data_IF_541365874767
#
_entry.id   IF_541365874767
#
_cell.length_a   1.000
_cell.length_b   1.000
_cell.length_c   1.000
_cell.angle_alpha   90.00
_cell.angle_beta   90.00
_cell.angle_gamma   90.00
#
_symmetry.space_group_name_H-M   'P 1'
#
loop_
_entity.id
_entity.type
_entity.pdbx_description
1 polymer ?
#
# COMPACT_ATOMS: atom_id res chain seq x y z
N UNK A 1 17.73 22.15 -18.98
CA UNK A 1 17.94 20.93 -18.57
C UNK A 1 17.18 20.24 -19.88
N UNK A 2 15.46 20.59 -20.20
CA UNK A 2 14.48 20.02 -20.80
C UNK A 2 13.99 20.52 -22.08
N UNK A 3 14.61 21.77 -22.71
CA UNK A 3 13.69 22.42 -23.89
C UNK A 3 13.40 22.03 -24.79
N UNK A 4 13.80 20.85 -25.09
CA UNK A 4 13.34 20.03 -26.50
C UNK A 4 12.00 18.95 -25.69
N UNK A 5 11.84 19.16 -24.59
CA UNK A 5 10.61 18.43 -24.06
C UNK A 5 9.27 19.21 -24.18
N UNK A 6 8.41 18.65 -24.65
CA UNK A 6 7.03 19.32 -24.88
C UNK A 6 5.92 19.94 -23.62
N UNK A 7 7.07 19.04 -22.59
CA UNK A 7 5.93 19.00 -20.95
C UNK A 7 7.26 19.51 -20.15
N UNK A 8 6.77 19.89 -19.11
CA UNK A 8 7.87 20.19 -18.05
C UNK A 8 8.45 19.27 -16.92
N UNK A 9 9.40 19.21 -16.85
CA UNK A 9 10.03 18.11 -15.97
C UNK A 9 10.57 18.97 -14.33
N UNK A 10 10.43 18.01 -13.45
CA UNK A 10 10.60 18.95 -11.87
C UNK A 10 9.84 18.18 -11.11
N UNK A 11 10.12 18.02 -9.92
CA UNK A 11 9.74 17.76 -8.43
C UNK A 11 8.15 17.85 -8.60
N UNK A 12 8.46 19.46 -8.41
CA UNK A 12 6.41 19.38 -8.25
C UNK A 12 5.73 18.97 -8.65
N UNK A 13 5.66 18.05 -9.96
CA UNK A 13 4.94 17.56 -10.47
C UNK A 13 5.10 15.89 -9.73
N UNK A 14 5.72 15.66 -9.14
CA UNK A 14 6.19 14.17 -8.62
C UNK A 14 4.57 13.98 -7.91
N UNK A 15 3.90 14.54 -7.24
CA UNK A 15 2.44 14.52 -6.34
C UNK A 15 1.39 14.17 -7.41
N UNK A 16 1.77 14.48 -8.79
CA UNK A 16 0.62 14.53 -9.65
C UNK A 16 -0.30 13.33 -9.79
N UNK A 17 -1.94 13.09 -9.95
CA UNK A 17 -2.92 11.78 -10.10
C UNK A 17 -3.80 12.15 -11.31
N UNK A 18 -3.53 11.15 -11.67
CA UNK A 18 -4.41 11.74 -13.40
C UNK A 18 -5.35 10.32 -13.10
N UNK A 19 -6.28 11.08 -13.29
CA UNK A 19 -7.70 10.17 -12.85
C UNK A 19 -8.07 9.51 -14.26
N UNK A 20 -8.99 8.18 -14.57
CA UNK A 20 -9.04 7.72 -15.23
C UNK A 20 -9.78 8.38 -16.67
N UNK A 21 -10.31 9.48 -16.31
CA UNK A 21 -11.39 10.46 -17.49
C UNK A 21 -10.38 11.19 -18.06
N UNK A 22 -9.11 11.80 -17.17
CA UNK A 22 -8.18 12.44 -17.69
C UNK A 22 -6.74 11.37 -18.53
N UNK A 23 -7.17 10.47 -18.54
CA UNK A 23 -5.98 9.38 -18.77
C UNK A 23 -5.73 9.61 -20.50
N UNK A 24 -4.97 9.26 -21.04
CA UNK A 24 -4.92 9.01 -22.57
C UNK A 24 -4.50 7.90 -22.82
N UNK A 25 -3.74 7.03 -22.01
CA UNK A 25 -3.30 5.95 -21.52
C UNK A 25 -2.82 5.41 -20.75
N UNK A 26 -3.31 3.82 -19.94
CA UNK A 26 -3.15 3.35 -19.21
C UNK A 26 -1.77 2.28 -19.48
N UNK A 27 -0.24 2.31 -19.14
CA UNK A 27 0.52 1.23 -19.25
C UNK A 27 0.81 0.23 -17.96
N UNK A 28 0.20 -0.94 -18.28
CA UNK A 28 0.35 -2.09 -17.32
C UNK A 28 -1.12 -1.54 -15.84
N UNK A 29 -1.05 -1.65 -15.17
CA UNK A 29 -1.92 -1.43 -13.99
C UNK A 29 -3.30 -2.44 -13.70
N UNK A 30 -3.90 -2.20 -13.34
CA UNK A 30 -4.87 -3.49 -12.09
C UNK A 30 -5.45 -4.06 -13.04
N UNK A 31 -5.79 -3.50 -14.67
CA UNK A 31 -6.54 -4.03 -15.53
C UNK A 31 -5.94 -5.58 -16.74
N UNK A 32 -4.17 -4.82 -16.09
CA UNK A 32 -3.46 -5.65 -16.87
C UNK A 32 -2.83 -7.25 -16.45
N UNK A 33 -2.79 -7.94 -16.63
CA UNK A 33 -1.93 -8.73 -16.18
C UNK A 33 -0.40 -8.40 -16.27
N UNK A 34 0.30 -9.12 -17.37
CA UNK A 34 1.78 -9.12 -17.95
C UNK A 34 2.45 -7.66 -17.88
N UNK A 35 2.44 -6.87 -16.58
CA UNK A 35 3.13 -6.03 -16.50
C UNK A 35 4.52 -5.93 -15.64
N UNK A 36 5.29 -4.96 -15.97
CA UNK A 36 6.68 -5.13 -15.05
C UNK A 36 7.71 -3.96 -15.76
N UNK A 37 8.71 -3.34 -14.61
CA UNK A 37 9.96 -2.75 -14.87
C UNK A 37 11.01 -3.38 -14.03
N UNK A 38 11.97 -3.18 -15.27
CA UNK A 38 12.91 -3.77 -14.34
C UNK A 38 14.61 -3.48 -14.92
N UNK A 39 15.36 -3.05 -14.11
CA UNK A 39 17.00 -2.65 -14.40
C UNK A 39 17.50 -4.07 -14.68
N UNK A 40 18.43 -3.44 -15.05
CA UNK A 40 19.90 -4.60 -15.50
C UNK A 40 21.06 -4.37 -15.16
N UNK A 41 21.87 -4.91 -14.24
CA UNK A 41 23.42 -4.73 -14.60
C UNK A 41 24.18 -5.79 -15.84
N UNK A 42 24.81 -4.72 -16.75
CA UNK A 42 25.07 -5.19 -17.95
C UNK A 42 26.60 -5.06 -17.85
N UNK A 43 27.61 -5.61 -18.67
CA UNK A 43 29.18 -5.65 -19.50
C UNK A 43 28.80 -4.24 -20.24
N UNK A 44 29.74 -3.28 -20.27
CA UNK A 44 29.70 -2.31 -20.62
C UNK A 44 29.65 -2.20 -22.66
N UNK A 45 30.14 -3.65 -23.10
CA UNK A 45 29.67 -3.92 -24.51
C UNK A 45 28.46 -4.41 -24.75
N UNK A 46 27.76 -4.64 -23.82
CA UNK A 46 26.43 -5.15 -24.08
C UNK A 46 25.60 -4.23 -24.35
N UNK A 47 25.96 -3.14 -23.93
CA UNK A 47 24.91 -2.13 -24.12
C UNK A 47 25.51 -0.79 -25.21
N UNK A 48 24.66 -0.34 -25.99
CA UNK A 48 24.67 0.66 -26.42
C UNK A 48 24.23 2.16 -26.36
N UNK A 49 24.57 2.75 -25.53
CA UNK A 49 24.00 4.24 -24.89
C UNK A 49 23.33 4.75 -25.58
N UNK A 50 22.26 5.32 -25.08
CA UNK A 50 20.89 6.18 -25.43
C UNK A 50 20.30 5.19 -26.50
N UNK A 51 20.39 4.04 -26.74
CA UNK A 51 19.28 3.00 -27.48
C UNK A 51 17.84 2.76 -27.25
N UNK A 52 17.55 3.17 -27.83
CA UNK A 52 15.72 3.22 -27.48
C UNK A 52 15.09 1.61 -28.64
N UNK A 53 14.34 0.73 -28.01
CA UNK A 53 13.89 -0.33 -28.37
C UNK A 53 12.13 -0.42 -28.31
N UNK A 54 11.26 -0.44 -29.15
CA UNK A 54 9.71 -0.27 -28.85
C UNK A 54 9.55 -1.44 -29.56
N UNK A 55 9.21 -2.56 -28.64
CA UNK A 55 8.67 -3.90 -28.86
C UNK A 55 6.77 -3.74 -28.73
N UNK A 56 6.26 -3.68 -30.29
CA UNK A 56 4.76 -3.24 -30.05
C UNK A 56 4.48 -1.71 -30.33
N UNK A 57 3.23 -1.50 -30.15
CA UNK A 57 2.86 -0.06 -30.73
C UNK A 57 3.59 0.98 -29.70
N UNK A 58 4.05 2.17 -29.93
CA UNK A 58 4.42 3.05 -29.70
C UNK A 58 3.03 4.25 -29.36
N UNK A 59 3.39 5.38 -28.21
CA UNK A 59 2.02 5.86 -27.61
C UNK A 59 0.99 6.57 -28.82
N UNK A 60 1.54 7.06 -29.90
CA UNK A 60 1.03 7.68 -30.84
C UNK A 60 -0.31 6.61 -31.68
N UNK A 61 0.28 5.51 -31.76
CA UNK A 61 -0.26 3.92 -32.21
C UNK A 61 -1.77 3.85 -31.00
N UNK A 62 -1.46 3.83 -29.74
CA UNK A 62 -1.88 3.21 -29.01
C UNK A 62 -3.97 4.13 -29.05
N UNK A 63 -4.69 3.80 -28.92
CA UNK A 63 -6.30 4.50 -28.49
C UNK A 63 -6.15 5.32 -27.58
N UNK A 64 -6.74 6.46 -27.74
CA UNK A 64 -7.50 7.25 -26.62
C UNK A 64 -8.48 6.33 -24.97
N UNK A 65 -7.68 6.74 -24.09
CA UNK A 65 -8.73 5.66 -22.83
C UNK A 65 -8.19 4.49 -22.67
N UNK A 66 -7.58 3.59 -23.42
CA UNK A 66 -7.22 2.27 -23.36
C UNK A 66 -6.11 1.87 -22.16
N UNK A 67 -6.19 0.45 -21.87
CA UNK A 67 -5.39 0.09 -20.86
C UNK A 67 -4.18 -0.70 -21.96
N UNK A 68 -3.07 -0.74 -21.72
CA UNK A 68 -2.46 -1.74 -22.35
C UNK A 68 -0.87 -2.64 -21.65
N UNK A 69 -0.77 -3.99 -21.80
CA UNK A 69 0.13 -4.54 -21.24
C UNK A 69 1.40 -3.84 -21.40
N UNK A 70 2.63 -3.73 -20.63
CA UNK A 70 3.30 -2.88 -20.52
C UNK A 70 4.91 -3.17 -19.91
N UNK A 71 5.85 -3.64 -20.42
CA UNK A 71 7.02 -4.24 -19.93
C UNK A 71 8.03 -2.91 -20.21
N UNK A 72 9.41 -2.90 -19.02
CA UNK A 72 9.80 -1.72 -19.61
C UNK A 72 11.25 -2.21 -19.05
N UNK A 73 12.74 -3.04 -19.81
CA UNK A 73 14.08 -2.99 -19.28
C UNK A 73 14.66 -1.49 -19.96
N UNK A 74 15.87 -2.03 -18.54
CA UNK A 74 16.53 -0.79 -18.61
C UNK A 74 17.68 -0.96 -17.89
N UNK A 75 19.08 -1.58 -18.87
CA UNK A 75 19.96 -2.19 -18.94
C UNK A 75 20.79 -1.10 -18.96
N UNK A 76 21.68 -0.93 -17.61
CA UNK A 76 22.23 0.33 -17.21
C UNK A 76 24.21 -0.79 -17.36
N UNK A 77 25.27 0.13 -17.64
CA UNK A 77 26.27 -0.11 -17.45
C UNK A 77 27.47 0.64 -16.99
N UNK A 78 28.18 0.64 -16.20
CA UNK A 78 29.46 1.43 -15.68
C UNK A 78 30.75 0.69 -15.06
N UNK A 79 31.71 1.40 -14.58
CA UNK A 79 32.93 0.55 -13.72
C UNK A 79 32.65 0.71 -12.41
N UNK A 80 31.62 1.28 -12.00
CA UNK A 80 30.97 1.24 -10.39
C UNK A 80 29.61 0.68 -10.48
N UNK A 81 28.75 0.27 -11.33
CA UNK A 81 27.29 -0.48 -11.82
C UNK A 81 27.78 -2.02 -11.36
N UNK A 82 26.96 -2.34 -9.85
CA UNK A 82 27.38 -3.65 -9.92
C UNK A 82 25.79 -4.09 -9.29
N UNK A 83 25.42 -5.82 -9.42
CA UNK A 83 24.13 -5.88 -9.32
C UNK A 83 23.26 -5.88 -8.02
N UNK A 84 24.09 -5.96 -7.16
CA UNK A 84 22.94 -4.77 -5.98
C UNK A 84 22.99 -3.68 -6.47
N UNK A 85 22.81 -3.14 -7.30
CA UNK A 85 22.08 -1.82 -7.60
C UNK A 85 21.23 -1.61 -8.27
N UNK A 86 21.16 -2.84 -9.01
CA UNK A 86 19.85 -2.88 -9.51
C UNK A 86 18.56 -2.64 -9.42
N UNK A 87 17.65 -3.28 -8.22
CA UNK A 87 17.01 -2.54 -7.18
C UNK A 87 17.14 -0.53 -6.42
N UNK A 88 18.29 -0.57 -6.15
CA UNK A 88 18.83 0.98 -6.18
C UNK A 88 17.89 1.93 -7.37
N UNK A 89 18.40 1.57 -8.38
CA UNK A 89 18.55 2.02 -10.02
C UNK A 89 16.87 1.92 -10.44
N UNK A 90 15.96 1.04 -10.38
CA UNK A 90 15.10 0.16 -10.29
C UNK A 90 13.97 1.20 -9.66
N UNK A 91 14.34 1.22 -8.45
CA UNK A 91 13.17 2.53 -7.48
C UNK A 91 12.90 3.72 -7.78
N UNK A 92 14.30 4.25 -8.27
CA UNK A 92 14.61 5.35 -8.84
C UNK A 92 13.59 6.09 -10.01
N UNK A 93 13.11 5.16 -10.92
CA UNK A 93 12.37 5.22 -11.76
C UNK A 93 11.04 5.65 -11.61
N UNK A 94 10.25 5.27 -10.38
CA UNK A 94 9.40 6.25 -9.70
C UNK A 94 8.88 7.56 -9.59
N UNK A 95 10.32 8.15 -9.03
CA UNK A 95 10.45 9.67 -8.48
C UNK A 95 10.96 10.21 -10.33
N UNK A 96 12.05 9.56 -10.95
CA UNK A 96 11.92 10.14 -12.35
C UNK A 96 10.56 10.38 -12.98
N UNK A 97 9.86 8.81 -13.62
CA UNK A 97 8.56 8.83 -14.53
C UNK A 97 7.46 10.39 -13.24
N UNK A 98 7.79 10.35 -12.45
CA UNK A 98 6.41 11.20 -11.34
C UNK A 98 6.88 12.63 -12.09
N UNK A 99 8.28 13.11 -11.91
CA UNK A 99 8.63 14.43 -11.82
C UNK A 99 8.40 15.06 -13.85
N UNK A 100 7.64 14.43 -14.30
CA UNK A 100 7.21 14.27 -15.74
C UNK A 100 5.36 14.87 -15.67
N UNK A 101 5.71 16.55 -16.41
CA UNK A 101 4.16 16.86 -15.97
C UNK A 101 3.20 15.56 -16.96
N UNK A 102 2.21 15.29 -16.31
CA UNK A 102 1.33 14.29 -16.65
C UNK A 102 1.42 13.11 -16.77
N UNK A 103 2.40 12.81 -16.24
CA UNK A 103 2.87 11.74 -16.30
C UNK A 103 2.80 10.56 -14.88
N UNK A 104 2.31 9.61 -14.59
CA UNK A 104 1.86 9.36 -13.41
C UNK A 104 2.67 7.70 -13.19
N UNK A 105 3.16 6.97 -12.28
CA UNK A 105 3.70 6.36 -12.30
C UNK A 105 3.43 5.71 -10.65
N UNK A 106 2.43 4.75 -10.38
CA UNK A 106 2.54 3.68 -9.29
C UNK A 106 3.19 2.41 -8.97
N UNK A 107 3.47 2.20 -8.07
CA UNK A 107 3.98 1.15 -7.10
C UNK A 107 5.69 0.50 -7.81
N UNK A 108 6.16 -0.54 -8.16
CA UNK A 108 7.22 -1.07 -8.27
C UNK A 108 6.86 -2.58 -8.95
N UNK A 109 8.02 -2.78 -9.67
CA UNK A 109 8.42 -4.57 -10.50
C UNK A 109 7.28 -4.84 -11.40
N UNK A 110 6.60 -5.80 -11.11
CA UNK A 110 5.27 -6.24 -11.80
C UNK A 110 3.82 -6.47 -11.48
N UNK A 111 4.28 -4.80 -10.36
CA UNK A 111 2.42 -4.37 -10.05
C UNK A 111 2.37 -3.01 -10.62
N UNK A 112 3.45 -2.43 -11.32
CA UNK A 112 3.43 -1.06 -12.13
C UNK A 112 2.13 -0.19 -12.48
N UNK A 113 1.92 0.75 -11.78
CA UNK A 113 0.84 1.50 -13.08
C UNK A 113 1.18 2.63 -13.43
N UNK A 114 1.12 2.81 -15.01
CA UNK A 114 1.72 4.48 -15.32
C UNK A 114 0.28 4.77 -15.93
N UNK A 115 0.65 6.30 -15.67
CA UNK A 115 -1.11 7.13 -17.01
C UNK A 115 0.03 8.22 -17.58
N UNK A 116 -0.40 8.46 -18.74
CA UNK A 116 -0.17 9.59 -19.32
C UNK A 116 -1.38 10.47 -19.68
N UNK A 117 -1.68 12.08 -19.18
CA UNK A 117 -2.65 12.64 -19.24
C UNK A 117 -2.76 12.86 -21.09
N UNK A 118 -4.06 13.49 -21.34
CA UNK A 118 -4.60 13.69 -22.17
C UNK A 118 -4.01 15.08 -22.69
N UNK A 119 -3.73 16.12 -21.51
CA UNK A 119 -3.64 17.19 -21.90
C UNK A 119 -1.73 17.26 -22.28
N UNK A 120 -0.88 16.04 -21.35
CA UNK A 120 0.67 16.10 -21.88
C UNK A 120 0.44 15.74 -23.34
N UNK A 121 -0.66 14.41 -23.61
CA UNK A 121 -0.33 14.07 -24.73
C UNK A 121 -0.64 14.87 -25.92
N UNK A 122 -1.61 15.84 -25.71
CA UNK A 122 -1.54 16.91 -27.12
C UNK A 122 -0.70 17.83 -26.92
N UNK A 123 0.17 18.52 -25.55
CA UNK A 123 1.23 19.51 -25.72
C UNK A 123 2.48 18.60 -26.87
N UNK A 124 2.21 16.99 -26.94
CA UNK A 124 3.19 16.44 -28.08
C UNK A 124 4.18 15.14 -27.09
N UNK A 125 3.69 14.81 -25.90
CA UNK A 125 4.27 14.26 -25.42
C UNK A 125 3.34 12.22 -25.10
N UNK A 126 3.87 12.41 -26.71
CA UNK A 126 2.91 11.07 -27.72
C UNK A 126 3.72 9.93 -27.92
N UNK A 127 4.95 10.02 -27.66
CA UNK A 127 6.08 8.80 -27.95
C UNK A 127 7.04 8.33 -26.70
N UNK A 128 7.13 6.90 -26.65
CA UNK A 128 8.05 6.46 -25.83
C UNK A 128 9.24 6.80 -25.94
N UNK A 129 9.95 7.24 -27.03
CA UNK A 129 10.77 7.94 -27.39
C UNK A 129 11.27 9.66 -26.56
N UNK A 130 9.74 10.10 -26.62
CA UNK A 130 10.74 11.19 -25.71
C UNK A 130 10.56 11.19 -23.94
N UNK A 131 9.53 9.79 -23.76
CA UNK A 131 9.55 9.22 -22.36
C UNK A 131 11.46 8.50 -22.23
N UNK A 132 11.73 7.87 -23.06
CA UNK A 132 13.30 7.67 -23.04
C UNK A 132 14.63 8.39 -22.69
N UNK A 133 14.41 9.63 -23.49
CA UNK A 133 15.05 10.72 -23.38
C UNK A 133 14.75 11.50 -22.15
N UNK A 134 13.72 11.67 -21.50
CA UNK A 134 13.81 12.20 -19.84
C UNK A 134 14.32 11.12 -19.04
N UNK A 135 14.22 10.00 -19.28
CA UNK A 135 14.59 8.44 -18.09
C UNK A 135 16.26 9.30 -18.26
N UNK A 136 16.60 8.93 -19.64
CA UNK A 136 18.16 9.06 -19.57
C UNK A 136 18.75 10.13 -19.19
N UNK A 137 18.40 11.11 -19.46
CA UNK A 137 18.34 12.21 -18.69
C UNK A 137 18.63 12.51 -16.89
N UNK A 138 17.84 12.19 -16.38
CA UNK A 138 17.29 12.04 -14.99
C UNK A 138 18.31 11.19 -14.66
N UNK A 139 18.73 9.89 -15.19
CA UNK A 139 19.40 8.81 -14.76
C UNK A 139 21.06 9.28 -14.59
N UNK A 140 21.13 10.00 -15.75
CA UNK A 140 22.50 10.01 -15.73
C UNK A 140 23.05 11.35 -14.92
N UNK A 141 21.90 12.01 -14.84
CA UNK A 141 22.08 13.38 -13.90
C UNK A 141 22.26 12.92 -12.67
N UNK A 142 21.23 12.10 -11.72
CA UNK A 142 21.51 11.76 -10.51
C UNK A 142 22.06 10.57 -10.20
N UNK A 143 22.46 9.88 -11.20
CA UNK A 143 23.39 8.40 -11.06
C UNK A 143 24.44 8.86 -11.98
N UNK A 144 25.47 9.41 -12.00
CA UNK A 144 26.49 10.16 -12.91
C UNK A 144 27.61 8.43 -13.39
N UNK A 145 27.48 7.48 -11.90
CA UNK A 145 28.57 6.57 -12.45
C UNK A 145 27.61 5.17 -13.46
N UNK A 146 26.69 5.89 -13.76
CA UNK A 146 25.80 5.25 -14.86
C UNK A 146 26.58 6.02 -16.28
N UNK A 147 27.60 5.03 -16.87
CA UNK A 147 27.65 5.43 -18.01
C UNK A 147 27.19 4.67 -19.47
N UNK A 148 26.48 4.20 -19.89
CA UNK A 148 25.99 3.45 -20.72
C UNK A 148 23.98 3.35 -20.40
N UNK A 149 23.55 3.44 -21.00
CA UNK A 149 21.82 3.06 -20.47
C UNK A 149 21.45 2.70 -21.93
N UNK A 150 20.32 1.68 -21.87
CA UNK A 150 19.39 1.80 -22.85
C UNK A 150 18.51 1.17 -22.72
N UNK A 151 16.90 1.37 -23.13
CA UNK A 151 15.37 1.08 -22.49
C UNK A 151 15.22 0.40 -23.92
N UNK A 152 14.64 -1.01 -23.52
CA UNK A 152 13.70 -1.12 -24.00
C UNK A 152 12.06 -1.11 -23.89
N UNK A 153 11.40 -1.03 -24.29
CA UNK A 153 9.82 -0.98 -24.44
C UNK A 153 9.01 -1.62 -24.61
N UNK A 154 8.12 -2.79 -24.60
CA UNK A 154 7.35 -3.64 -24.76
C UNK A 154 5.84 -3.47 -24.39
N UNK A 155 5.15 -2.85 -25.40
CA UNK A 155 3.68 -2.77 -25.37
C UNK A 155 2.59 -3.85 -26.52
N UNK A 156 3.47 -4.70 -26.69
CA UNK A 156 3.22 -6.18 -27.82
C UNK A 156 2.62 -7.06 -26.23
N UNK A 157 1.33 -7.29 -26.68
CA UNK A 157 0.77 -8.59 -25.67
C UNK A 157 1.19 -9.65 -25.73
N UNK A 158 1.90 -10.65 -26.10
CA UNK A 158 2.55 -11.43 -26.73
C UNK A 158 3.87 -11.46 -25.29
N UNK A 159 4.62 -10.63 -26.56
CA UNK A 159 5.85 -10.22 -25.60
C UNK A 159 5.85 -9.84 -24.15
N UNK A 160 4.61 -9.16 -23.61
CA UNK A 160 4.79 -8.73 -22.86
C UNK A 160 4.71 -9.66 -21.42
N UNK A 161 3.84 -10.83 -21.92
CA UNK A 161 3.73 -11.89 -21.25
C UNK A 161 4.88 -12.92 -20.96
N UNK A 162 5.98 -12.74 -22.73
CA UNK A 162 7.07 -14.10 -22.52
C UNK A 162 7.81 -12.95 -21.85
N UNK A 163 8.41 -11.82 -21.33
CA UNK A 163 9.01 -11.18 -20.75
C UNK A 163 8.64 -11.20 -19.28
N UNK A 164 7.41 -11.44 -18.83
CA UNK A 164 6.84 -11.50 -17.27
C UNK A 164 7.60 -12.64 -16.43
N UNK A 165 7.34 -13.68 -16.74
CA UNK A 165 7.85 -14.73 -16.16
C UNK A 165 9.75 -14.60 -16.30
N UNK A 166 10.06 -14.14 -16.70
CA UNK A 166 11.65 -14.02 -16.60
C UNK A 166 12.06 -12.54 -15.74
N UNK A 167 11.07 -11.36 -15.35
CA UNK A 167 11.48 -10.60 -14.65
C UNK A 167 10.95 -10.90 -13.50
N UNK A 168 10.13 -11.85 -12.96
CA UNK A 168 9.40 -12.69 -11.51
C UNK A 168 10.84 -13.40 -11.48
N UNK A 169 11.40 -13.79 -12.21
CA UNK A 169 12.16 -14.82 -11.54
C UNK A 169 13.69 -13.79 -10.84
N UNK A 170 13.77 -13.00 -12.15
CA UNK A 170 15.23 -12.07 -11.42
C UNK A 170 14.86 -11.35 -10.00
N UNK A 171 13.47 -11.16 -10.02
CA UNK A 171 13.18 -10.07 -8.63
C UNK A 171 12.58 -11.03 -7.06
N UNK A 172 12.25 -12.75 -7.62
CA UNK A 172 12.66 -13.69 -6.96
C UNK A 172 14.13 -14.08 -6.11
N UNK A 173 15.19 -13.66 -7.30
CA UNK A 173 16.43 -14.09 -6.87
C UNK A 173 17.12 -13.00 -5.63
N UNK A 174 16.76 -11.43 -6.30
CA UNK A 174 16.68 -10.39 -5.67
C UNK A 174 16.48 -10.37 -4.36
N UNK A 175 15.23 -10.80 -3.88
CA UNK A 175 14.75 -10.94 -2.64
C UNK A 175 15.27 -11.69 -2.46
N UNK A 176 15.56 -13.58 -2.53
CA UNK A 176 16.02 -14.92 -1.50
C UNK A 176 17.03 -14.39 -1.04
N UNK A 177 18.27 -13.10 -1.62
CA UNK A 177 19.18 -12.79 -1.05
C UNK A 177 18.62 -12.26 0.32
N UNK A 178 17.83 -11.00 0.78
CA UNK A 178 17.75 -10.76 1.84
C UNK A 178 17.12 -11.59 2.92
N UNK A 179 16.37 -12.76 2.26
CA UNK A 179 15.76 -13.98 3.26
C UNK A 179 16.68 -14.34 3.87
N UNK A 180 16.46 -14.63 5.76
CA UNK A 180 17.37 -15.29 6.26
C UNK A 180 18.50 -14.07 7.12
N UNK A 181 18.06 -12.77 7.19
CA UNK A 181 18.95 -11.81 8.23
C UNK A 181 17.72 -11.77 9.40
N UNK A 182 18.21 -11.37 10.44
CA UNK A 182 17.04 -11.30 11.51
C UNK A 182 17.80 -9.77 11.88
N UNK A 183 16.80 -8.94 12.44
CA UNK A 183 16.67 -8.12 13.00
C UNK A 183 17.52 -7.40 13.96
N UNK A 184 18.45 -8.63 15.16
CA UNK A 184 19.04 -8.99 15.94
C UNK A 184 20.62 -8.81 15.53
N UNK A 185 20.10 -9.22 13.95
CA UNK A 185 22.40 -9.25 13.44
C UNK A 185 22.64 -7.74 13.10
N UNK A 186 21.98 -7.26 13.05
CA UNK A 186 22.45 -5.37 12.58
C UNK A 186 21.90 -4.30 13.75
N UNK A 187 22.79 -3.40 13.44
CA UNK A 187 22.73 -2.18 14.79
C UNK A 187 22.07 -1.13 14.01
N UNK A 188 21.64 -1.33 12.69
CA UNK A 188 20.93 0.04 11.74
C UNK A 188 19.43 -0.45 11.06
N UNK A 189 18.79 0.25 10.85
CA UNK A 189 17.45 -0.34 9.96
C UNK A 189 17.81 1.19 8.49
N UNK A 190 16.46 1.13 8.11
CA UNK A 190 16.89 1.80 7.18
C UNK A 190 15.42 3.18 7.32
N UNK A 191 15.33 4.19 6.63
CA UNK A 191 14.18 4.82 6.66
C UNK A 191 13.71 5.12 5.31
N UNK A 192 12.52 5.66 4.63
CA UNK A 192 12.25 5.92 3.59
C UNK A 192 10.90 7.07 3.40
N UNK A 193 11.20 8.41 3.40
CA UNK A 193 9.98 8.98 3.06
C UNK A 193 10.22 9.32 1.39
N UNK A 194 10.22 8.67 0.82
CA UNK A 194 10.09 9.18 -0.86
C UNK A 194 8.34 8.84 -1.00
N UNK A 195 7.34 8.67 -0.37
CA UNK A 195 6.35 8.68 -0.41
C UNK A 195 5.35 9.77 0.40
N UNK A 196 6.47 10.23 0.62
CA UNK A 196 5.57 11.74 1.39
C UNK A 196 5.29 12.72 0.38
N UNK A 197 5.88 12.81 -0.88
CA UNK A 197 5.20 13.43 -1.87
C UNK A 197 3.50 13.40 -2.26
N UNK A 198 2.87 11.90 -1.24
CA UNK A 198 1.55 11.40 -1.35
C UNK A 198 1.34 11.56 0.40
N UNK A 199 1.86 11.05 0.70
CA UNK A 199 1.18 10.86 2.53
C UNK A 199 2.76 11.90 3.44
N UNK A 200 2.65 12.35 3.73
CA UNK A 200 3.55 14.00 4.28
C UNK A 200 3.78 13.27 5.40
N UNK A 201 3.24 12.70 6.15
CA UNK A 201 3.23 12.10 7.86
C UNK A 201 3.90 10.87 7.66
N UNK A 202 3.74 10.10 6.20
CA UNK A 202 4.31 9.11 5.93
C UNK A 202 5.67 8.43 5.98
N UNK A 203 6.59 7.41 6.88
CA UNK A 203 7.77 6.89 6.64
C UNK A 203 7.75 5.17 6.74
N UNK A 204 8.70 4.48 5.73
CA UNK A 204 8.85 3.81 5.81
C UNK A 204 10.10 3.30 6.70
N UNK A 205 9.81 2.50 7.88
CA UNK A 205 10.79 2.04 8.59
C UNK A 205 11.14 0.36 8.07
N UNK A 206 12.85 0.49 7.39
CA UNK A 206 13.15 -0.89 6.94
C UNK A 206 13.94 -1.59 7.65
N UNK A 207 13.55 -2.98 7.75
CA UNK A 207 14.39 -3.81 8.79
C UNK A 207 14.99 -5.03 7.60
N UNK A 208 15.82 -6.24 8.25
CA UNK A 208 15.81 -7.05 8.12
C UNK A 208 14.66 -8.19 7.16
N UNK A 209 14.27 -7.94 8.74
CA UNK A 209 12.30 -8.88 8.66
C UNK A 209 11.50 -7.87 8.22
N UNK A 210 11.22 -6.81 7.52
CA UNK A 210 10.23 -6.13 7.13
C UNK A 210 10.78 -5.07 6.13
N UNK A 211 10.44 -5.71 4.97
CA UNK A 211 10.73 -4.89 3.66
C UNK A 211 9.81 -3.45 3.91
N UNK A 212 10.28 -2.28 3.15
CA UNK A 212 9.11 -1.80 2.74
C UNK A 212 7.78 -1.60 2.49
N UNK A 213 6.76 -0.94 2.57
CA UNK A 213 5.49 -1.67 2.39
C UNK A 213 5.27 -1.56 0.64
N UNK A 214 5.82 -1.06 0.09
CA UNK A 214 5.76 -1.01 -1.50
C UNK A 214 6.54 -2.51 -2.09
N UNK A 215 7.33 -3.23 -1.55
CA UNK A 215 8.05 -4.17 -1.66
C UNK A 215 9.18 -4.05 -2.27
N UNK A 216 9.40 -2.87 -2.85
CA UNK A 216 10.79 -2.57 -3.73
C UNK A 216 11.97 -2.06 -2.86
N UNK A 217 12.35 -2.22 -1.78
CA UNK A 217 13.09 -1.42 -0.98
C UNK A 217 13.15 -2.53 0.51
N UNK A 218 14.59 -3.84 0.51
CA UNK A 218 14.79 -4.24 1.36
C UNK A 218 15.65 -3.55 2.14
N UNK A 219 16.42 -4.28 3.07
CA UNK A 219 17.43 -3.72 3.86
C UNK A 219 18.72 -3.54 2.75
N UNK A 220 19.00 -4.42 2.36
CA UNK A 220 20.30 -4.47 1.29
C UNK A 220 20.16 -2.78 0.13
N UNK A 221 18.61 -2.97 -0.10
CA UNK A 221 18.69 -1.37 -1.08
C UNK A 221 18.61 -0.68 -0.48
N UNK A 222 17.87 -0.45 1.04
CA UNK A 222 18.23 0.60 1.80
C UNK A 222 19.46 0.98 2.11
N UNK A 223 20.24 0.20 2.60
CA UNK A 223 22.26 0.09 2.40
C UNK A 223 22.48 0.78 1.77
N UNK A 224 22.62 0.23 0.21
CA UNK A 224 22.76 0.48 -0.95
C UNK A 224 22.33 1.98 -1.18
N UNK A 225 20.88 1.91 -1.33
CA UNK A 225 20.62 3.20 -1.47
C UNK A 225 21.03 4.62 -0.67
N UNK A 226 21.28 4.54 0.34
CA UNK A 226 22.01 5.52 1.52
C UNK A 226 23.61 5.87 1.29
N UNK A 227 23.90 4.87 0.71
CA UNK A 227 25.51 4.84 0.50
C UNK A 227 25.61 5.95 -1.02
N UNK A 228 24.67 5.43 -2.03
CA UNK A 228 24.55 6.03 -3.27
C UNK A 228 23.98 7.54 -3.63
N UNK A 229 22.90 7.59 -2.58
CA UNK A 229 22.78 9.34 -2.50
C UNK A 229 22.28 9.07 -0.86
N UNK A 230 23.65 9.66 -0.01
CA UNK A 230 23.58 9.82 1.35
C UNK A 230 22.38 11.28 1.87
N UNK A 231 21.91 11.93 1.05
CA UNK A 231 21.07 13.22 1.08
C UNK A 231 19.50 13.03 0.73
N UNK A 232 19.28 11.44 -0.05
CA UNK A 232 18.30 11.15 -0.42
C UNK A 232 17.34 10.72 0.50
N UNK A 233 15.91 10.56 -0.23
CA UNK A 233 14.94 9.82 0.71
C UNK A 233 14.88 8.70 1.38
N UNK A 234 15.90 8.16 1.03
CA UNK A 234 16.48 6.88 1.68
C UNK A 234 17.51 6.90 2.84
N UNK A 235 17.52 6.73 3.92
CA UNK A 235 18.75 7.18 5.40
C UNK A 235 18.69 6.09 6.18
N UNK A 236 19.84 6.38 6.67
CA UNK A 236 19.85 5.09 7.70
C UNK A 236 19.52 5.50 8.83
N UNK A 237 18.95 4.77 9.93
CA UNK A 237 18.52 5.39 11.37
C UNK A 237 19.02 3.77 12.25
N UNK A 238 19.99 4.79 13.58
CA UNK A 238 19.97 4.20 14.37
C UNK A 238 19.15 2.52 15.10
N UNK A 239 19.62 1.67 15.44
CA UNK A 239 18.36 0.85 16.24
C UNK A 239 17.80 1.32 17.10
N UNK A 240 19.33 1.70 18.30
CA UNK A 240 19.24 2.27 19.44
C UNK A 240 18.61 1.09 20.44
N UNK A 241 18.00 1.54 21.56
CA UNK A 241 18.03 0.77 22.73
C UNK A 241 16.88 -0.28 22.37
N UNK A 242 15.95 -1.04 22.21
CA UNK A 242 14.60 -1.64 22.55
C UNK A 242 13.58 -1.58 23.41
N UNK A 243 12.95 -0.60 22.82
CA UNK A 243 11.62 -0.54 23.71
C UNK A 243 10.82 -2.00 24.46
N UNK A 244 10.95 -2.68 22.79
CA UNK A 244 9.78 -4.34 23.07
C UNK A 244 9.78 -4.78 21.91
N UNK A 245 10.73 -6.10 22.20
CA UNK A 245 11.29 -6.68 21.39
C UNK A 245 9.78 -7.42 20.44
N UNK A 246 8.52 -7.91 21.05
CA UNK A 246 7.28 -8.21 20.36
C UNK A 246 6.62 -7.72 19.60
N UNK A 247 6.71 -6.45 20.04
CA UNK A 247 6.34 -5.33 19.05
C UNK A 247 7.10 -4.17 17.88
N UNK A 248 8.59 -4.90 18.36
CA UNK A 248 9.69 -4.37 17.13
C UNK A 248 9.51 -2.45 17.60
N UNK A 249 9.45 -2.15 18.87
CA UNK A 249 9.69 -0.87 19.32
C UNK A 249 11.12 -0.35 19.31
N UNK A 250 11.35 0.63 19.22
CA UNK A 250 13.21 1.33 19.65
C UNK A 250 12.99 2.36 19.40
N UNK A 251 13.73 2.86 20.22
CA UNK A 251 14.03 4.74 21.33
C UNK A 251 14.34 5.65 20.34
N UNK A 252 15.68 5.05 19.28
CA UNK A 252 15.95 5.71 18.32
C UNK A 252 15.09 5.81 16.49
N UNK A 253 14.43 4.45 16.49
CA UNK A 253 13.68 4.62 15.78
C UNK A 253 11.99 5.76 15.62
N UNK A 254 11.87 5.62 16.85
CA UNK A 254 10.57 6.50 17.93
C UNK A 254 11.20 8.25 17.35
N UNK A 255 12.75 8.27 17.88
CA UNK A 255 13.21 10.08 17.55
C UNK A 255 12.88 10.07 15.93
N UNK A 256 13.60 9.23 15.56
CA UNK A 256 13.45 9.49 13.59
C UNK A 256 12.43 9.71 13.00
N UNK A 257 11.08 9.02 13.47
CA UNK A 257 9.88 8.85 12.91
C UNK A 257 9.07 10.17 13.56
N UNK A 258 9.84 10.30 14.40
CA UNK A 258 8.65 12.10 15.25
C UNK A 258 9.64 13.00 14.21
N UNK A 259 10.70 13.42 14.25
CA UNK A 259 11.59 13.92 13.18
C UNK A 259 11.07 14.34 11.89
N UNK A 260 11.00 12.90 11.52
CA UNK A 260 10.77 13.14 9.65
C UNK A 260 9.25 13.21 8.95
N UNK A 261 8.19 12.78 10.16
CA UNK A 261 7.07 12.74 10.19
C UNK A 261 6.60 14.07 10.45
N UNK A 262 7.07 15.41 10.57
CA UNK A 262 6.73 16.21 11.59
C UNK A 262 6.02 16.60 12.82
N UNK A 263 6.43 15.52 13.55
CA UNK A 263 6.29 15.17 14.79
C UNK A 263 4.42 14.41 15.12
N UNK A 264 3.85 14.23 13.80
CA UNK A 264 2.61 13.94 13.52
C UNK A 264 2.59 12.43 14.34
N UNK A 265 3.81 11.26 13.74
CA UNK A 265 3.59 10.44 14.54
C UNK A 265 4.89 9.84 15.63
N UNK A 266 4.63 9.81 16.68
CA UNK A 266 5.75 9.82 17.73
C UNK A 266 5.87 8.52 18.14
N UNK A 267 5.61 7.44 17.99
CA UNK A 267 5.62 6.13 17.78
C UNK A 267 5.22 5.02 16.87
N UNK A 268 6.38 4.26 16.53
CA UNK A 268 6.13 3.15 15.75
C UNK A 268 6.31 1.53 16.38
N UNK A 269 5.41 1.00 15.80
CA UNK A 269 5.67 -1.15 16.27
C UNK A 269 5.70 -1.53 15.23
N UNK A 270 6.75 -1.92 14.66
CA UNK A 270 7.11 -2.80 13.36
C UNK A 270 6.27 -3.98 12.89
N UNK A 271 5.81 -4.71 14.33
CA UNK A 271 5.43 -5.77 14.13
C UNK A 271 4.13 -6.17 14.74
N UNK A 272 2.91 -5.08 14.49
CA UNK A 272 1.28 -5.21 15.15
C UNK A 272 1.08 -4.16 14.36
N UNK A 273 -0.21 -4.88 13.72
CA UNK A 273 -1.59 -3.40 12.85
C UNK A 273 -2.40 -2.78 14.18
N UNK A 274 -2.17 -2.93 15.32
CA UNK A 274 -2.91 -2.49 16.61
C UNK A 274 -1.74 -1.29 17.60
N UNK A 275 -2.78 -0.21 18.16
CA UNK A 275 -1.76 1.12 19.07
C UNK A 275 -1.13 2.30 18.15
N UNK A 276 0.52 1.20 17.83
CA UNK A 276 1.15 2.07 17.33
C UNK A 276 1.59 1.76 15.92
N UNK A 277 0.98 0.70 14.86
CA UNK A 277 1.47 0.41 13.92
C UNK A 277 2.41 1.00 13.03
N UNK A 278 2.86 0.52 12.76
CA UNK A 278 3.57 1.21 11.16
C UNK A 278 2.61 1.96 9.92
N UNK A 279 2.71 3.02 9.70
CA UNK A 279 2.35 4.16 8.82
C UNK A 279 1.96 3.29 7.48
N UNK A 280 1.09 3.33 6.42
CA UNK A 280 1.19 3.56 5.01
C UNK A 280 0.80 4.42 4.27
N UNK A 281 1.81 4.61 3.33
CA UNK A 281 1.64 6.12 2.04
C UNK A 281 0.05 5.33 1.28
N UNK A 282 0.61 4.17 0.15
CA UNK A 282 -0.13 4.08 -0.97
C UNK A 282 0.00 2.97 -2.15
N UNK A 283 0.96 2.45 -1.69
CA UNK A 283 1.76 1.31 -2.85
C UNK A 283 2.11 0.65 -2.37
N UNK A 284 1.64 -0.21 -1.44
CA UNK A 284 1.77 -1.34 -0.48
C UNK A 284 1.09 -2.57 -1.51
N UNK A 285 1.74 -3.62 -1.50
CA UNK A 285 1.51 -4.22 -2.56
C UNK A 285 0.04 -5.12 -1.71
N UNK A 286 -0.29 -5.38 -0.72
CA UNK A 286 -1.61 -5.74 0.54
C UNK A 286 -1.91 -4.72 1.32
N UNK A 287 -2.95 -5.73 2.15
CA UNK A 287 -3.10 -4.97 3.24
C UNK A 287 -3.57 -5.93 4.23
N UNK A 288 -3.16 -6.07 5.31
CA UNK A 288 -4.17 -6.84 6.39
C UNK A 288 -5.30 -5.95 6.75
N UNK A 289 -6.79 -6.30 7.42
CA UNK A 289 -7.63 -6.16 7.55
C UNK A 289 -8.14 -6.27 8.53
N UNK A 290 -8.43 -6.16 9.94
CA UNK A 290 -8.99 -7.03 11.24
C UNK A 290 -11.02 -6.73 10.65
N UNK A 291 -11.05 -8.21 11.01
CA UNK A 291 -12.38 -8.56 11.26
C UNK A 291 -13.00 -9.01 12.28
N UNK A 292 -13.56 -8.13 13.14
CA UNK A 292 -13.80 -8.26 14.73
C UNK A 292 -14.94 -9.05 15.35
N UNK A 293 -15.74 -9.56 14.22
CA UNK A 293 -16.81 -10.41 14.17
C UNK A 293 -15.85 -12.04 14.72
N UNK A 294 -14.60 -12.13 14.14
CA UNK A 294 -13.62 -13.18 14.44
C UNK A 294 -12.61 -13.38 15.16
N UNK A 295 -12.59 -12.05 15.87
CA UNK A 295 -10.96 -11.35 16.26
C UNK A 295 -10.01 -11.87 15.50
N UNK A 296 -9.52 -11.51 14.06
CA UNK A 296 -8.91 -12.12 13.51
C UNK A 296 -8.51 -11.16 12.03
N UNK A 297 -7.79 -11.26 11.17
CA UNK A 297 -6.95 -10.62 10.46
C UNK A 297 -7.47 -11.49 8.67
N UNK A 298 -8.01 -10.81 7.79
CA UNK A 298 -8.45 -10.99 6.46
C UNK A 298 -6.56 -10.02 5.88
N UNK A 299 -6.40 -10.96 4.79
CA UNK A 299 -5.27 -10.57 4.22
C UNK A 299 -5.84 -9.94 2.73
N UNK A 300 -5.49 -8.88 1.87
CA UNK A 300 -5.41 -8.71 0.16
C UNK A 300 -4.91 -7.94 -0.20
N UNK A 301 -4.66 -8.45 -1.40
CA UNK A 301 -3.25 -7.95 -2.33
C UNK A 301 -4.41 -7.15 -3.14
N UNK A 302 -3.48 -6.01 -4.03
CA UNK A 302 -4.06 -5.05 -4.48
C UNK A 302 -4.42 -5.29 -5.66
N UNK A 303 -4.27 -6.41 -6.36
CA UNK A 303 -4.81 -6.87 -8.17
C UNK A 303 -5.84 -7.96 -7.74
N UNK A 304 -6.66 -8.18 -6.34
CA UNK A 304 -7.66 -8.42 -6.14
C UNK A 304 -8.69 -7.75 -6.58
N UNK A 305 -9.47 -7.76 -7.33
CA UNK A 305 -11.05 -7.88 -7.76
C UNK A 305 -12.22 -7.48 -7.42
N UNK A 306 -12.26 -8.78 -6.25
CA UNK A 306 -13.61 -9.01 -6.08
C UNK A 306 -13.82 -8.31 -4.19
N UNK A 307 -14.99 -8.81 -3.31
CA UNK A 307 -15.17 -8.13 -2.61
C UNK A 307 -14.43 -9.43 -2.02
N UNK A 308 -13.97 -9.30 -0.79
CA UNK A 308 -13.49 -9.92 0.56
C UNK A 308 -14.27 -10.37 1.55
N UNK A 309 -14.07 -11.16 2.53
CA UNK A 309 -15.38 -11.83 3.36
C UNK A 309 -16.28 -10.87 3.83
N UNK A 310 -15.46 -9.81 4.21
CA UNK A 310 -16.42 -8.32 4.94
C UNK A 310 -17.04 -7.53 4.04
N UNK A 311 -16.85 -8.29 2.57
CA UNK A 311 -17.48 -7.39 1.81
C UNK A 311 -17.28 -5.97 1.47
N UNK A 312 -15.67 -5.67 1.68
CA UNK A 312 -15.02 -4.61 1.41
C UNK A 312 -14.06 -5.06 -0.02
N UNK A 313 -13.80 -4.14 -0.92
CA UNK A 313 -12.88 -4.31 -2.40
C UNK A 313 -11.64 -3.36 -1.61
N UNK A 314 -10.61 -3.68 -2.31
CA UNK A 314 -8.81 -3.36 -2.56
C UNK A 314 -9.36 -1.84 -2.25
N UNK A 315 -9.80 -0.85 -3.10
CA UNK A 315 -9.77 0.17 -3.28
C UNK A 315 -10.26 0.86 -1.89
N UNK A 316 -11.36 0.80 -1.36
CA UNK A 316 -12.43 0.93 0.24
C UNK A 316 -10.94 0.46 1.58
N UNK A 317 -10.39 -0.92 1.35
CA UNK A 317 -9.36 -1.10 2.43
C UNK A 317 -7.85 -0.14 2.17
N UNK A 318 -7.84 0.02 0.84
CA UNK A 318 -6.74 0.75 1.17
C UNK A 318 -6.51 2.57 1.41
N UNK A 319 -8.22 2.53 1.10
CA UNK A 319 -8.10 4.35 1.34
C UNK A 319 -8.34 4.30 2.79
N UNK A 320 -8.98 3.20 3.85
CA UNK A 320 -8.66 3.26 5.26
C UNK A 320 -7.09 3.21 5.52
N UNK A 321 -6.65 2.32 4.86
CA UNK A 321 -5.11 1.93 5.29
C UNK A 321 -3.91 3.16 4.73
N UNK A 322 -4.26 3.98 3.83
CA UNK A 322 -3.19 4.78 2.84
C UNK A 322 -3.39 5.95 3.95
N UNK A 323 -2.58 6.94 3.82
CA UNK A 323 -2.63 8.60 4.12
C UNK A 323 -1.49 8.64 4.77
N UNK A 324 -0.55 7.85 5.47
CA UNK A 324 0.71 8.12 6.17
C UNK A 324 -0.19 8.42 7.90
N UNK A 325 -1.16 7.57 8.14
CA UNK A 325 -2.08 7.83 9.17
C UNK A 325 -1.52 6.42 10.27
N UNK A 326 -1.93 6.01 11.46
CA UNK A 326 -1.87 4.95 12.28
C UNK A 326 -3.17 4.26 12.51
N UNK A 327 -3.74 3.67 11.90
CA UNK A 327 -5.40 3.00 11.92
C UNK A 327 -5.27 1.61 12.52
N UNK A 328 -5.81 1.65 13.48
CA UNK A 328 -5.75 -0.22 14.26
C UNK A 328 -6.89 -1.17 13.72
N UNK A 329 -6.11 -2.20 13.01
CA UNK A 329 -6.94 -3.17 12.23
C UNK A 329 -6.63 -2.82 11.16
N UNK A 330 -6.12 -1.35 10.01
CA UNK A 330 -5.63 -1.55 8.65
C UNK A 330 -4.01 -1.72 8.43
N UNK A 331 -3.68 -2.56 7.65
CA UNK A 331 -1.67 -2.12 7.94
C UNK A 331 -1.65 -3.15 6.26
N UNK A 332 -0.60 -1.75 6.04
CA UNK A 332 -0.25 -1.91 4.60
C UNK A 332 1.11 -2.89 4.59
N UNK A 333 0.94 -3.49 3.29
CA UNK A 333 1.91 -5.22 3.80
C UNK A 333 2.49 -5.46 2.21
N UNK A 334 4.05 -5.44 2.39
CA UNK A 334 4.41 -6.20 1.17
C UNK A 334 4.32 -7.17 1.23
N UNK A 335 4.91 -7.94 -0.18
CA UNK A 335 4.72 -9.67 0.06
C UNK A 335 5.60 -10.40 0.49
N UNK A 336 6.79 -9.46 0.71
CA UNK A 336 7.79 -10.64 1.21
C UNK A 336 7.94 -10.16 3.06
N UNK A 337 7.31 -9.35 3.27
CA UNK A 337 7.37 -9.07 4.77
C UNK A 337 6.10 -10.15 5.36
N UNK A 338 5.31 -10.79 4.78
CA UNK A 338 4.55 -11.94 5.12
C UNK A 338 5.49 -13.28 4.93
N UNK A 339 6.27 -13.11 4.26
CA UNK A 339 7.41 -14.43 4.04
C UNK A 339 8.37 -14.10 5.33
N UNK A 340 8.03 -13.37 6.25
CA UNK A 340 9.14 -13.08 7.50
C UNK A 340 8.51 -13.83 8.78
N UNK A 341 9.48 -14.26 9.44
CA UNK A 341 9.34 -14.82 10.49
C UNK A 341 9.00 -13.98 11.73
N UNK A 342 8.91 -12.68 11.47
CA UNK A 342 8.45 -11.96 12.44
C UNK A 342 7.01 -10.51 11.92
N UNK A 343 6.39 -11.74 10.66
CA UNK A 343 5.15 -11.52 10.21
C UNK A 343 3.97 -11.36 11.73
N UNK A 344 3.55 -9.88 11.55
CA UNK A 344 2.75 -9.60 12.97
C UNK A 344 2.69 -10.49 14.17
N UNK A 345 3.62 -10.80 14.48
CA UNK A 345 4.37 -11.55 15.44
C UNK A 345 3.25 -11.35 17.20
N UNK A 346 3.41 -9.50 17.47
CA UNK A 346 2.70 -9.52 18.67
C UNK A 346 1.21 -8.84 18.52
N UNK A 347 0.74 -10.01 17.25
CA UNK A 347 -0.57 -10.07 16.96
C UNK A 347 -1.09 -11.34 16.69
N UNK A 348 -0.13 -12.32 16.72
CA UNK A 348 -0.30 -13.69 17.19
C UNK A 348 0.31 -14.29 15.77
N UNK A 349 0.93 -13.58 14.61
CA UNK A 349 1.01 -13.53 13.77
C UNK A 349 0.08 -14.66 12.47
N UNK A 350 0.20 -15.63 11.88
CA UNK A 350 -0.52 -16.20 10.86
C UNK A 350 -1.62 -17.27 11.86
N UNK A 351 -1.34 -17.44 13.27
CA UNK A 351 -2.30 -18.10 13.79
C UNK A 351 -3.51 -17.02 13.95
N UNK A 352 -3.38 -15.87 13.48
CA UNK A 352 -4.72 -14.65 13.55
C UNK A 352 -5.33 -14.44 12.37
N UNK A 353 -4.31 -14.53 10.54
CA UNK A 353 -5.06 -14.99 9.74
C UNK A 353 -5.80 -15.84 9.14
N UNK A 354 -7.08 -15.58 8.92
CA UNK A 354 -8.04 -16.20 8.58
C UNK A 354 -8.68 -16.67 6.91
N UNK A 355 -7.93 -15.58 6.77
CA UNK A 355 -8.72 -15.34 5.10
C UNK A 355 -7.94 -14.49 4.18
N UNK A 356 -7.75 -14.98 3.15
CA UNK A 356 -6.94 -14.65 1.83
C UNK A 356 -7.23 -14.70 0.90
N UNK A 357 -6.85 -14.61 -0.76
CA UNK A 357 -6.73 -14.51 -1.92
C UNK A 357 -5.91 -16.14 -2.57
N UNK A 358 -6.65 -16.78 -3.02
CA UNK A 358 -6.04 -18.24 -3.35
C UNK A 358 -4.74 -17.94 -3.72
N UNK A 359 -4.69 -17.11 -4.96
CA UNK A 359 -3.29 -16.77 -5.54
C UNK A 359 -2.16 -16.04 -4.61
N UNK A 360 -2.56 -15.48 -3.71
CA UNK A 360 -1.51 -14.81 -3.00
C UNK A 360 -1.43 -16.00 -1.68
N UNK A 361 -2.16 -16.85 -1.30
CA UNK A 361 -1.90 -17.84 -0.59
C UNK A 361 -1.01 -18.55 -1.25
N UNK A 362 -1.16 -19.27 -2.65
CA UNK A 362 -0.27 -20.23 -2.92
C UNK A 362 0.78 -19.77 -3.47
N UNK A 363 1.30 -18.51 -3.62
CA UNK A 363 2.57 -17.60 -3.54
C UNK A 363 3.45 -17.46 -2.11
N UNK A 364 2.92 -17.88 -1.40
CA UNK A 364 3.56 -17.32 -0.03
C UNK A 364 3.14 -18.81 1.31
N UNK A 365 2.69 -19.77 0.59
CA UNK A 365 2.54 -21.04 1.76
C UNK A 365 3.52 -21.80 2.12
N UNK A 366 4.41 -21.38 1.34
CA UNK A 366 5.74 -22.33 2.20
C UNK A 366 6.44 -21.54 2.92
N UNK A 367 6.59 -20.42 3.48
CA UNK A 367 6.98 -19.47 4.22
C UNK A 367 5.48 -19.46 5.20
N UNK A 368 4.80 -19.79 5.28
CA UNK A 368 3.99 -20.33 6.46
C UNK A 368 3.79 -21.36 7.20
N UNK A 369 3.55 -21.95 8.84
CA UNK A 369 3.29 -23.02 9.48
C UNK A 369 2.83 -23.65 8.63
N UNK A 370 2.88 -24.89 8.42
CA UNK A 370 2.17 -26.13 7.23
C UNK A 370 0.64 -26.47 7.89
N UNK A 371 0.63 -26.20 9.23
CA UNK A 371 -0.67 -26.62 9.99
C UNK A 371 -1.58 -25.59 9.89
N UNK A 372 -1.00 -24.33 9.69
CA UNK A 372 -2.14 -23.26 10.01
C UNK A 372 -2.45 -22.43 7.81
N UNK A 373 -1.94 -23.09 6.99
CA UNK A 373 -2.26 -23.05 5.55
C UNK A 373 -3.36 -23.70 5.27
N UNK A 374 -4.27 -25.05 5.53
CA UNK A 374 -4.89 -25.65 5.29
C UNK A 374 -6.29 -25.46 6.51
N UNK A 375 -6.09 -24.42 7.15
CA UNK A 375 -6.98 -23.37 8.25
C UNK A 375 -6.94 -22.00 7.66
N UNK A 376 -6.71 -21.50 6.89
CA UNK A 376 -6.90 -19.82 6.20
C UNK A 376 -7.90 -20.15 5.21
N UNK A 377 -8.79 -19.62 4.94
CA UNK A 377 -9.65 -19.49 4.00
C UNK A 377 -9.72 -18.62 2.71
N UNK A 378 -9.96 -18.88 1.82
CA UNK A 378 -10.21 -18.31 0.42
C UNK A 378 -11.43 -17.89 -0.31
N UNK A 379 -11.45 -17.07 -1.14
CA UNK A 379 -12.55 -16.67 -2.13
C UNK A 379 -13.23 -18.00 -2.21
N UNK A 380 -12.35 -19.13 -2.55
CA UNK A 380 -13.37 -20.38 -3.16
C UNK A 380 -14.01 -21.27 -2.49
N UNK A 381 -13.66 -20.76 -1.16
CA UNK A 381 -14.04 -21.29 0.60
C UNK A 381 -15.29 -20.84 0.85
N UNK A 382 -15.15 -19.24 1.63
CA UNK A 382 -15.96 -18.55 2.37
C UNK A 382 -15.99 -17.37 1.97
N UNK A 383 -17.23 -17.09 1.39
CA UNK A 383 -17.60 -15.40 0.93
C UNK A 383 -18.16 -14.55 1.71
N UNK A 384 -18.59 -14.99 2.93
CA UNK A 384 -19.22 -14.13 3.66
C UNK A 384 -19.42 -14.60 5.24
N UNK A 385 -18.63 -13.49 6.03
CA UNK A 385 -18.66 -13.42 7.59
C UNK A 385 -19.42 -14.54 8.64
N UNK A 386 -20.83 -14.70 8.09
CA UNK A 386 -21.08 -15.66 8.73
C UNK A 386 -20.77 -17.33 8.39
N UNK A 387 -20.19 -17.84 7.16
CA UNK A 387 -19.78 -18.66 6.78
C UNK A 387 -18.45 -19.26 7.21
N UNK A 388 -17.77 -18.07 7.11
CA UNK A 388 -16.17 -17.81 8.01
C UNK A 388 -16.12 -18.19 9.62
N UNK A 389 -17.36 -18.22 10.23
CA UNK A 389 -17.33 -18.70 11.90
C UNK A 389 -17.17 -19.98 11.85
N UNK A 390 -18.18 -20.10 10.98
CA UNK A 390 -18.59 -21.72 11.02
C UNK A 390 -17.17 -22.66 10.35
N UNK A 391 -16.75 -22.16 9.29
CA UNK A 391 -16.08 -22.38 8.75
C UNK A 391 -14.42 -23.10 9.64
N UNK A 392 -13.92 -21.12 10.20
CA UNK A 392 -13.08 -22.20 11.21
C UNK A 392 -13.20 -23.17 12.49
N UNK A 393 -14.42 -22.77 13.01
CA UNK A 393 -14.39 -24.04 14.26
C UNK A 393 -14.67 -25.02 12.95
N UNK A 394 -14.58 -25.57 11.76
CA UNK A 394 -14.66 -27.36 11.41
C UNK A 394 -13.25 -27.42 10.78
N UNK A 395 -12.50 -26.54 10.96
CA UNK A 395 -10.78 -26.69 10.58
C UNK A 395 -10.43 -26.91 11.84
N UNK A 396 -10.83 -26.17 13.06
CA UNK A 396 -10.22 -25.94 14.42
C UNK A 396 -8.45 -24.97 14.07
N UNK A 397 -9.11 -23.61 13.52
CA UNK A 397 -8.05 -22.54 13.67
C UNK A 397 -7.68 -22.05 15.17
N UNK A 398 -6.69 -21.58 14.80
CA UNK A 398 -5.87 -21.96 16.58
C UNK A 398 -6.65 -20.67 17.48
N UNK A 399 -7.35 -19.66 15.81
CA UNK A 399 -8.59 -17.94 17.08
C UNK A 399 -9.53 -18.74 17.43
N UNK A 400 -10.12 -19.96 17.16
CA UNK A 400 -11.10 -20.55 18.00
C UNK A 400 -11.10 -20.78 19.36
N UNK A 401 -9.83 -20.67 20.02
CA UNK A 401 -9.42 -21.49 21.10
C UNK A 401 -9.82 -19.96 22.14
N UNK A 402 -9.58 -18.56 21.34
CA UNK A 402 -9.89 -17.43 21.97
C UNK A 402 -11.09 -16.96 22.34
N UNK A 403 -12.29 -17.55 21.64
CA UNK A 403 -13.45 -17.33 21.62
C UNK A 403 -14.08 -17.86 23.24
N UNK A 404 -14.91 -16.24 23.75
CA UNK A 404 -15.24 -16.91 25.06
C UNK A 404 -16.46 -17.98 24.38
N UNK A 405 -16.66 -19.22 24.98
CA UNK A 405 -18.18 -20.11 24.95
C UNK A 405 -18.88 -19.56 24.35
N UNK A 406 -19.66 -19.55 23.49
CA UNK A 406 -21.23 -18.95 23.26
C UNK A 406 -22.11 -20.17 24.75
N UNK A 407 -22.37 -19.01 25.59
CA UNK A 407 -22.88 -18.80 26.63
C UNK A 407 -24.77 -20.15 25.75
N UNK A 408 -24.99 -20.98 26.09
CA UNK A 408 -26.32 -21.66 25.45
C UNK A 408 -27.43 -20.36 26.15
N UNK A 409 -27.70 -19.58 24.99
CA UNK A 409 -28.88 -18.83 25.53
C UNK A 409 -29.75 -20.29 25.51
N UNK A 410 -30.67 -20.76 26.67
CA UNK A 410 -31.54 -21.79 27.11
C UNK A 410 -32.66 -20.46 26.62
N UNK A 411 -33.89 -21.58 25.56
CA UNK A 411 -34.22 -21.29 25.07
C UNK A 411 -35.44 -20.29 26.30
N UNK A 412 -35.78 -18.94 26.40
CA UNK A 412 -36.23 -18.29 27.28
C UNK A 412 -38.02 -18.77 27.12
N UNK A 413 -38.39 -19.37 28.33
CA UNK A 413 -39.53 -19.89 28.44
C UNK A 413 -40.82 -19.29 27.56
N UNK A 414 -41.25 -19.49 26.84
CA UNK A 414 -42.40 -18.72 25.93
C UNK A 414 -43.57 -17.97 27.16
N UNK A 415 -43.57 -16.61 27.32
CA UNK A 415 -43.73 -15.55 28.62
C UNK A 415 -45.46 -16.01 27.71
N UNK A 416 -46.63 -16.53 28.40
CA UNK A 416 -48.28 -16.43 28.45
C UNK A 416 -48.19 -14.99 28.60
N UNK A 417 -48.60 -14.44 27.71
CA UNK A 417 -49.49 -13.00 28.06
C UNK A 417 -49.90 -12.73 29.12
N UNK A 418 -49.75 -12.09 30.20
CA UNK A 418 -50.15 -11.57 31.36
C UNK A 418 -49.98 -10.06 31.44
N UNK A 419 -51.29 -9.16 32.05
CA UNK A 419 -51.62 -8.22 31.60
C UNK A 419 -50.93 -6.82 32.47
N UNK A 420 -50.80 -5.62 31.85
CA UNK A 420 -49.66 -5.26 32.56
C UNK A 420 -50.52 -4.57 33.69
N UNK A 421 -49.37 -4.13 34.05
CA UNK A 421 -49.44 -3.15 35.86
C UNK A 421 -47.87 -2.43 36.20
N UNK A 422 -48.09 -0.52 35.70
CA UNK A 422 -47.06 0.00 36.04
C UNK A 422 -46.29 -0.31 37.27
N UNK A 423 -45.24 -0.06 37.77
CA UNK A 423 -44.18 0.83 38.48
C UNK A 423 -42.69 0.87 38.49
N UNK A 424 -42.39 2.47 38.18
CA UNK A 424 -41.42 3.22 39.01
C UNK A 424 -39.76 2.75 38.76
N UNK A 425 -39.27 3.53 37.51
CA UNK A 425 -37.35 3.77 37.69
C UNK A 425 -36.92 4.20 39.13
N UNK A 426 -36.04 3.44 39.20
CA UNK A 426 -34.30 4.15 39.21
C UNK A 426 -33.73 3.38 39.96
N UNK A 427 -32.01 3.68 39.68
CA UNK A 427 -31.07 4.13 38.32
C UNK A 427 -29.94 3.36 38.75
N UNK A 428 -29.15 3.21 37.61
CA UNK A 428 -27.77 3.18 37.76
C UNK A 428 -26.93 3.78 36.55
N UNK A 429 -26.45 5.21 36.90
CA UNK A 429 -24.50 5.15 37.13
C UNK A 429 -24.10 3.91 35.98
N UNK A 430 -23.44 4.54 34.73
CA UNK A 430 -22.54 5.61 34.49
C UNK A 430 -21.58 5.58 33.53
N UNK A 431 -21.74 5.91 31.72
CA UNK A 431 -20.63 5.77 31.16
C UNK A 431 -20.73 6.79 30.10
N UNK A 432 -19.65 7.69 30.80
CA UNK A 432 -19.49 9.14 30.45
C UNK A 432 -18.48 8.70 28.68
N UNK A 433 -19.49 9.30 27.53
CA UNK A 433 -18.78 9.05 26.38
C UNK A 433 -17.86 10.52 25.92
N UNK A 434 -16.52 10.45 25.35
CA UNK A 434 -15.91 11.61 25.57
C UNK A 434 -16.56 12.61 24.13
N UNK A 435 -17.08 14.06 24.21
CA UNK A 435 -17.42 14.47 22.98
C UNK A 435 -16.09 15.39 22.46
N UNK A 436 -15.95 15.67 21.07
CA UNK A 436 -15.06 16.79 20.81
C UNK A 436 -16.18 17.83 20.42
N UNK A 437 -15.79 19.12 20.81
CA UNK A 437 -16.59 20.16 20.87
C UNK A 437 -15.20 20.66 19.41
N UNK A 438 -16.11 21.18 18.56
CA UNK A 438 -15.29 22.65 17.36
C UNK A 438 -15.84 23.96 17.91
N UNK A 439 -15.22 24.52 18.05
CA UNK A 439 -15.07 26.23 18.61
C UNK A 439 -16.46 26.90 17.30
N UNK A 440 -17.07 27.31 17.87
CA UNK A 440 -18.70 28.00 17.28
C UNK A 440 -17.99 29.19 16.47
N UNK A 441 -17.12 29.50 15.80
CA UNK A 441 -16.88 30.72 15.23
C UNK A 441 -16.47 30.14 13.23
N UNK A 442 -17.05 29.37 12.89
CA UNK A 442 -16.93 29.08 11.55
C UNK A 442 -18.40 29.15 10.92
N UNK A 443 -18.97 30.28 10.83
CA UNK A 443 -19.68 30.11 9.49
C UNK A 443 -21.52 31.26 9.78
N UNK A 444 -21.41 32.62 9.50
CA UNK A 444 -22.32 33.35 10.06
C UNK A 444 -23.54 33.05 9.56
N UNK A 445 -24.31 32.47 10.60
CA UNK A 445 -26.25 32.00 10.41
C UNK A 445 -26.88 32.74 11.03
N UNK A 446 -27.23 34.23 10.42
CA UNK A 446 -28.34 35.02 11.40
C UNK A 446 -29.82 34.11 11.11
N UNK A 447 -29.73 34.70 12.52
CA UNK A 447 -31.50 33.96 12.88
C UNK A 447 -31.68 32.90 13.59
N UNK A 448 -31.23 32.56 14.24
CA UNK A 448 -31.24 31.02 15.71
C UNK A 448 -31.44 31.91 17.04
N UNK A 449 -32.38 32.11 17.81
CA UNK A 449 -32.78 32.11 19.13
C UNK A 449 -31.51 30.95 20.25
N UNK A 450 -30.71 31.84 20.53
CA UNK A 450 -29.79 30.81 21.30
C UNK A 450 -30.65 29.96 22.24
N UNK A 451 -30.02 28.85 22.12
CA UNK A 451 -30.46 27.50 22.80
C UNK A 451 -31.48 26.21 22.81
N UNK A 452 -32.19 26.36 21.24
CA UNK A 452 -32.01 25.21 20.35
C UNK A 452 -31.17 24.18 19.59
N UNK A 453 -31.02 23.03 20.58
CA UNK A 453 -29.92 21.91 19.57
C UNK A 453 -30.98 20.87 18.72
N UNK A 454 -30.78 20.95 17.84
CA UNK A 454 -31.24 19.49 16.95
C UNK A 454 -30.89 18.78 16.55
N UNK A 455 -31.30 17.35 17.30
CA UNK A 455 -30.56 16.48 16.92
C UNK A 455 -31.44 15.32 15.90
N UNK A 456 -30.79 15.03 14.60
CA UNK A 456 -31.04 13.70 13.90
C UNK A 456 -30.46 12.82 13.63
N UNK A 457 -31.37 11.89 13.77
CA UNK A 457 -30.56 10.55 14.27
C UNK A 457 -31.25 9.47 12.68
N UNK A 458 -30.68 9.06 12.12
CA UNK A 458 -30.86 8.04 11.09
C UNK A 458 -29.94 6.66 11.36
N UNK A 459 -30.76 5.68 10.91
CA UNK A 459 -30.45 4.51 11.27
C UNK A 459 -30.95 3.24 10.08
N UNK A 460 -29.78 2.63 8.96
CA UNK A 460 -30.05 1.80 8.27
C UNK A 460 -30.99 3.14 7.03
N UNK A 461 -30.82 4.18 7.05
CA UNK A 461 -31.36 4.92 4.98
C UNK A 461 -30.62 5.19 4.56
N UNK A 462 -31.23 5.27 2.61
CA UNK A 462 -30.22 5.52 1.75
C UNK A 462 -31.18 6.76 1.33
N UNK A 463 -30.89 7.93 2.18
CA UNK A 463 -31.77 9.03 1.18
C UNK A 463 -30.45 9.68 -0.38
N UNK A 464 -31.92 10.29 -1.34
CA UNK A 464 -31.42 10.87 -2.05
C UNK A 464 -32.40 12.31 -1.94
N UNK A 465 -32.02 13.19 -2.20
CA UNK A 465 -32.79 14.51 -1.90
C UNK A 465 -32.37 15.96 -2.76
N UNK A 466 -33.01 16.14 -3.32
CA UNK A 466 -32.48 17.36 -4.61
C UNK A 466 -32.09 18.86 -3.60
N UNK A 467 -33.42 18.88 -2.29
CA UNK A 467 -33.09 20.20 -1.70
C UNK A 467 -34.22 19.82 -0.08
N UNK A 468 -33.24 20.19 0.86
CA UNK A 468 -33.54 20.10 2.32
C UNK A 468 -34.09 21.04 2.43
N UNK A 469 -34.99 21.88 3.34
CA UNK A 469 -35.36 23.36 4.15
C UNK A 469 -36.30 22.35 5.70
N UNK A 470 -35.63 23.04 6.41
CA UNK A 470 -35.44 22.59 7.77
C UNK A 470 -36.09 23.77 8.94
N UNK A 471 -37.13 23.80 9.29
CA UNK A 471 -38.25 25.03 9.80
C UNK A 471 -38.60 24.50 11.40
N UNK A 472 -38.69 25.34 12.03
CA UNK A 472 -39.13 25.40 13.15
C UNK A 472 -40.80 25.99 13.11
N UNK A 473 -41.67 25.34 13.92
CA UNK A 473 -42.89 25.87 14.04
C UNK A 473 -43.53 25.54 15.06
N UNK A 474 -43.88 27.05 15.88
CA UNK A 474 -44.12 27.27 17.02
C UNK A 474 -45.71 27.11 17.52
N UNK A 475 -45.66 26.06 18.29
CA UNK A 475 -47.42 26.03 18.80
C UNK A 475 -47.34 27.41 20.01
#
# INVERSE_FOLDING_TARGET
MFEDIPVDVGIIYEGERIRGREMQVELGGPREEFKFELVQAKELDEVEDGKITIIGNDLSEIPEGTNVPFGMIIDVAGTEIEKDLEGVIERRLHEYVNFIEGFMHLNQRYDIQMRLSKKSYQKGFNTLKIFAKVLFRLYKSEMSFIEKMQITFITDPEKAKDYYDSALELYESRDAKARGMSDDDVEVFYGCSLCQSFAPTHLCVITPQRYANCGAISWFDGKATAKVDPKGPVFEIPKGNIIDSVTGEYDEVNRVIREKSLGEIERVQLYTGFGYPHTSCGCFEGCAFYIPEVDAYGVVHRNYRDKTVNGLDFVTISDLTAGGRQVDGFHGLSIEYMRSPRFMQADGGWDRVVWMPDDILERIKEYMPPEIVPKIATEKTVSSLDDLKTWLRDKKHPIVDTWEPEEEKKPEPVAQPQQQVMQQQMPMAGFTVPTLELPASALPIAGLPQGMKIKIILKNAKIKAEKVIIRAEKE
#
